data_IF_875271012494
#
_entry.id   IF_875271012494
#
_cell.length_a   1.000
_cell.length_b   1.000
_cell.length_c   1.000
_cell.angle_alpha   90.00
_cell.angle_beta   90.00
_cell.angle_gamma   90.00
#
_symmetry.space_group_name_H-M   'P 1'
#
loop_
_entity.id
_entity.type
_entity.pdbx_description
1 polymer ?
#
# COMPACT_ATOMS: atom_id res chain seq x y z
N UNK A 1 21.47 -6.72 6.68
CA UNK A 1 21.81 -7.12 8.11
C UNK A 1 19.81 -7.60 8.47
N UNK A 2 19.43 -8.56 8.78
CA UNK A 2 18.11 -8.64 9.03
C UNK A 2 17.90 -8.53 10.77
N UNK A 3 17.14 -7.70 10.71
CA UNK A 3 16.07 -6.73 12.00
C UNK A 3 15.25 -8.31 12.62
N UNK A 4 15.14 -9.16 13.36
CA UNK A 4 13.95 -9.97 13.67
C UNK A 4 13.24 -8.99 15.14
N UNK A 5 12.07 -8.76 14.63
CA UNK A 5 11.30 -8.48 15.86
C UNK A 5 10.03 -9.63 16.52
N UNK A 6 10.84 -9.93 17.37
CA UNK A 6 10.17 -11.47 18.36
C UNK A 6 8.97 -10.50 19.22
N UNK A 7 7.73 -10.53 18.65
CA UNK A 7 6.83 -10.35 19.76
C UNK A 7 6.30 -11.05 21.07
N UNK A 8 6.69 -10.83 21.93
CA UNK A 8 6.03 -11.10 23.29
C UNK A 8 4.44 -11.66 23.67
N UNK A 9 3.81 -12.46 23.81
CA UNK A 9 2.52 -12.33 23.91
C UNK A 9 2.90 -12.24 25.79
N UNK A 10 1.78 -11.57 26.13
CA UNK A 10 1.91 -11.88 27.39
C UNK A 10 -0.04 -12.21 27.61
N UNK A 11 -0.05 -13.49 28.42
CA UNK A 11 -1.69 -13.47 28.74
C UNK A 11 -1.75 -13.47 29.91
N UNK A 12 -3.18 -13.06 30.02
CA UNK A 12 -3.32 -13.20 31.57
C UNK A 12 -5.26 -13.89 31.44
N UNK A 13 -4.81 -14.59 32.31
CA UNK A 13 -6.18 -15.82 32.55
C UNK A 13 -6.61 -15.06 33.80
N UNK A 14 -8.04 -14.46 34.03
CA UNK A 14 -9.25 -14.13 35.08
C UNK A 14 -9.93 -15.20 35.00
N UNK A 15 -10.41 -15.57 36.02
CA UNK A 15 -11.70 -16.63 36.47
C UNK A 15 -12.30 -15.99 37.24
N UNK A 16 -13.56 -15.90 37.56
CA UNK A 16 -14.26 -15.80 38.58
C UNK A 16 -15.68 -14.88 38.77
N UNK A 17 -17.00 -15.29 38.29
CA UNK A 17 -17.54 -15.51 39.78
C UNK A 17 -19.16 -14.96 39.80
N UNK A 18 -20.36 -15.52 39.33
CA UNK A 18 -21.35 -15.72 40.09
C UNK A 18 -22.32 -14.19 40.55
N UNK A 19 -23.11 -14.36 40.02
CA UNK A 19 -24.68 -13.95 41.20
C UNK A 19 -25.77 -12.41 40.75
N UNK A 20 -26.72 -12.71 40.56
CA UNK A 20 -28.04 -12.30 41.06
C UNK A 20 -28.21 -10.76 41.33
N UNK A 21 -29.11 -10.20 41.01
CA UNK A 21 -30.37 -10.32 40.73
C UNK A 21 -31.32 -8.74 40.80
N UNK A 22 -32.05 -8.41 40.14
CA UNK A 22 -33.41 -7.46 40.46
C UNK A 22 -33.29 -6.18 40.23
N UNK A 23 -34.23 -5.70 39.08
CA UNK A 23 -35.53 -4.86 39.66
C UNK A 23 -35.29 -3.54 39.07
N UNK A 24 -36.28 -3.19 38.23
CA UNK A 24 -37.13 -2.37 37.95
C UNK A 24 -36.87 -0.75 37.71
N UNK A 25 -38.08 -0.30 36.92
CA UNK A 25 -38.98 0.59 35.83
C UNK A 25 -38.03 1.58 35.62
N UNK A 26 -37.89 1.99 33.65
CA UNK A 26 -39.21 3.02 33.44
C UNK A 26 -39.28 3.73 32.65
N UNK A 27 -39.87 4.20 31.87
CA UNK A 27 -40.23 5.14 30.99
C UNK A 27 -39.12 5.42 29.83
N UNK A 28 -39.61 5.44 28.67
CA UNK A 28 -40.15 6.09 27.94
C UNK A 28 -39.28 7.28 26.75
N UNK A 29 -39.55 7.10 25.28
CA UNK A 29 -39.14 8.16 24.00
C UNK A 29 -37.82 8.06 23.99
N UNK A 30 -38.20 7.99 22.23
CA UNK A 30 -37.16 8.76 21.75
C UNK A 30 -36.37 7.80 19.92
N UNK A 31 -37.65 7.30 19.52
CA UNK A 31 -37.50 6.87 18.03
C UNK A 31 -36.82 7.02 17.56
N UNK A 32 -35.03 7.12 16.91
CA UNK A 32 -34.82 7.44 15.40
C UNK A 32 -34.29 6.55 14.86
N UNK A 33 -35.17 5.88 13.86
CA UNK A 33 -35.33 4.89 12.96
C UNK A 33 -33.67 5.41 12.38
N UNK A 34 -32.44 5.52 12.28
CA UNK A 34 -31.28 4.97 11.84
C UNK A 34 -31.53 3.77 10.93
N UNK A 35 -31.63 3.51 9.56
CA UNK A 35 -31.95 2.40 8.52
C UNK A 35 -30.16 2.31 8.35
N UNK A 36 -30.05 1.52 8.94
CA UNK A 36 -28.50 0.76 8.80
C UNK A 36 -28.78 -0.14 7.73
N UNK A 37 -28.62 0.56 6.51
CA UNK A 37 -29.19 -0.32 5.46
C UNK A 37 -27.57 -1.69 5.18
N UNK A 38 -27.52 -2.87 6.34
CA UNK A 38 -26.81 -3.98 5.85
C UNK A 38 -27.46 -4.35 5.01
N UNK A 39 -27.41 -3.78 3.53
CA UNK A 39 -27.06 -5.12 2.32
C UNK A 39 -26.55 -6.08 2.62
N UNK A 40 -27.49 -6.85 3.37
CA UNK A 40 -27.17 -8.31 3.40
C UNK A 40 -26.82 -9.06 2.21
N UNK A 41 -26.11 -8.82 1.33
CA UNK A 41 -24.88 -9.22 0.55
C UNK A 41 -25.72 -11.23 0.23
N UNK A 42 -26.56 -11.74 0.22
CA UNK A 42 -27.00 -13.25 0.13
C UNK A 42 -25.90 -13.52 -1.00
N UNK A 43 -24.88 -14.43 -0.27
CA UNK A 43 -23.63 -14.73 -0.83
C UNK A 43 -24.18 -15.60 -2.42
N UNK A 44 -23.76 -14.83 -3.29
CA UNK A 44 -24.15 -15.26 -4.29
C UNK A 44 -22.74 -16.08 -3.95
N UNK A 45 -22.79 -17.85 -4.95
CA UNK A 45 -21.54 -18.61 -4.80
C UNK A 45 -20.87 -17.92 -6.07
N UNK A 46 -20.16 -16.74 -5.99
CA UNK A 46 -18.74 -16.65 -6.91
C UNK A 46 -17.87 -17.20 -7.13
N UNK A 47 -17.78 -17.46 -8.71
CA UNK A 47 -16.51 -18.63 -8.80
C UNK A 47 -16.07 -17.83 -10.06
N UNK A 48 -14.91 -18.51 -9.74
CA UNK A 48 -14.00 -18.34 -11.20
C UNK A 48 -12.78 -17.82 -10.78
N UNK A 49 -11.89 -17.09 -11.87
CA UNK A 49 -10.34 -16.81 -11.76
C UNK A 49 -10.43 -15.45 -11.91
N UNK A 50 -9.18 -14.77 -11.05
CA UNK A 50 -8.94 -12.81 -11.39
C UNK A 50 -7.71 -13.53 -11.31
N UNK A 51 -6.96 -12.79 -12.28
CA UNK A 51 -5.39 -12.71 -12.72
C UNK A 51 -5.45 -11.16 -12.76
N UNK A 52 -4.03 -11.08 -11.31
CA UNK A 52 -3.45 -8.87 -11.58
C UNK A 52 -1.92 -9.56 -11.31
N UNK A 53 -1.88 -8.39 -12.43
CA UNK A 53 0.52 -8.43 -12.32
C UNK A 53 0.30 -6.98 -11.97
N UNK A 54 1.50 -6.82 -11.34
CA UNK A 54 2.06 -5.16 -11.47
C UNK A 54 3.46 -4.64 -10.22
N UNK A 55 2.71 -3.70 -9.64
CA UNK A 55 3.97 -3.14 -8.43
C UNK A 55 4.20 -4.40 -7.34
N UNK A 56 5.73 -4.71 -7.61
CA UNK A 56 6.48 -5.13 -6.45
C UNK A 56 5.87 -4.22 -4.89
N UNK A 57 5.81 -3.24 -4.55
CA UNK A 57 5.68 -2.57 -3.73
C UNK A 57 4.14 -3.10 -2.94
N UNK A 58 3.39 -2.81 -4.09
CA UNK A 58 2.11 -3.23 -3.49
C UNK A 58 2.02 -4.98 -3.79
N UNK A 59 3.00 -5.89 -3.43
CA UNK A 59 2.83 -7.15 -2.90
C UNK A 59 1.84 -8.14 -2.07
N UNK A 60 2.25 -7.37 -0.69
CA UNK A 60 2.00 -7.61 0.17
C UNK A 60 0.56 -7.46 0.66
N UNK A 61 -0.43 -5.65 -0.08
CA UNK A 61 -1.81 -5.94 0.32
C UNK A 61 -2.20 -6.10 -0.73
N UNK A 62 -1.51 -6.54 -1.89
CA UNK A 62 -2.46 -7.24 -3.17
C UNK A 62 -2.62 -9.24 -2.84
N UNK A 63 -1.82 -9.46 -1.96
CA UNK A 63 -1.74 -10.64 -1.59
C UNK A 63 -3.20 -11.33 -0.29
N UNK A 64 -2.72 -10.31 0.86
CA UNK A 64 -3.49 -10.57 1.64
C UNK A 64 -5.14 -9.84 1.44
N UNK A 65 -5.18 -8.93 0.35
CA UNK A 65 -6.68 -8.95 -0.26
C UNK A 65 -6.99 -10.10 -0.79
N UNK A 66 -6.18 -10.45 -1.81
CA UNK A 66 -6.70 -12.39 -2.21
C UNK A 66 -7.03 -13.07 -1.62
N UNK A 67 -5.94 -13.20 -0.40
CA UNK A 67 -6.32 -14.43 0.47
C UNK A 67 -7.71 -13.90 1.04
N UNK A 68 -7.98 -12.77 2.00
CA UNK A 68 -9.65 -12.45 2.04
C UNK A 68 -10.47 -12.85 1.30
N UNK A 69 -10.41 -12.54 0.28
CA UNK A 69 -11.20 -12.58 -0.96
C UNK A 69 -11.59 -14.02 -1.21
N UNK A 70 -10.74 -14.76 -1.63
CA UNK A 70 -10.99 -16.36 -1.64
C UNK A 70 -11.20 -17.51 -0.56
N UNK A 71 -11.34 -16.57 0.81
CA UNK A 71 -11.75 -16.94 1.91
C UNK A 71 -13.05 -16.39 1.66
N UNK A 72 -13.63 -15.31 1.56
CA UNK A 72 -14.74 -15.06 1.55
C UNK A 72 -15.67 -15.91 0.35
N UNK A 73 -15.23 -16.14 -0.44
CA UNK A 73 -15.57 -16.66 -1.74
C UNK A 73 -14.84 -17.75 -2.68
N UNK A 74 -15.08 -18.80 -2.03
CA UNK A 74 -14.03 -19.96 -1.90
C UNK A 74 -14.28 -20.78 -3.34
N UNK A 75 -14.97 -20.38 -4.28
CA UNK A 75 -15.36 -20.60 -5.80
C UNK A 75 -14.80 -19.94 -6.32
N UNK A 76 -13.94 -18.94 -5.94
CA UNK A 76 -12.34 -17.79 -6.86
C UNK A 76 -11.42 -18.73 -6.51
N UNK A 77 -10.47 -18.36 -7.34
CA UNK A 77 -9.13 -18.18 -7.40
C UNK A 77 -8.54 -16.72 -8.09
N UNK A 78 -7.40 -16.42 -7.08
CA UNK A 78 -7.19 -15.19 -7.16
C UNK A 78 -5.29 -15.39 -7.88
N UNK A 79 -4.72 -15.11 -8.99
CA UNK A 79 -3.81 -15.20 -8.75
C UNK A 79 -2.79 -13.74 -9.68
N UNK A 80 -1.75 -13.66 -8.90
CA UNK A 80 -1.03 -12.77 -8.92
C UNK A 80 0.64 -12.45 -9.05
N UNK A 81 1.09 -11.24 -10.26
CA UNK A 81 2.55 -11.47 -10.68
C UNK A 81 3.11 -10.10 -10.06
N UNK A 82 4.07 -9.82 -9.90
CA UNK A 82 4.81 -8.38 -9.40
C UNK A 82 6.18 -8.30 -9.61
N UNK A 83 5.98 -7.48 -11.06
CA UNK A 83 6.81 -7.01 -12.18
C UNK A 83 6.99 -5.37 -12.09
N UNK A 84 6.18 -4.96 -11.89
CA UNK A 84 6.75 -3.51 -11.36
C UNK A 84 5.24 -2.56 -12.32
N UNK A 85 5.19 -1.85 -11.44
CA UNK A 85 3.49 -0.67 -11.97
C UNK A 85 3.69 -0.39 -13.29
N UNK A 86 3.97 -0.18 -14.22
CA UNK A 86 4.58 -0.22 -15.84
C UNK A 86 4.29 -1.51 -16.71
N UNK A 87 4.40 -1.91 -16.21
CA UNK A 87 4.02 -3.81 -16.18
C UNK A 87 3.24 -4.18 -15.95
N UNK A 88 2.30 -3.71 -15.16
CA UNK A 88 0.62 -4.58 -14.20
C UNK A 88 -0.28 -3.28 -15.71
N UNK A 89 -0.02 -1.96 -15.82
CA UNK A 89 -0.80 -0.86 -16.44
C UNK A 89 -0.86 -1.27 -17.72
N UNK A 90 0.37 -2.08 -18.24
CA UNK A 90 0.49 -2.86 -19.63
C UNK A 90 -0.46 -3.80 -19.49
N UNK A 91 -0.26 -4.80 -18.88
CA UNK A 91 -0.47 -6.06 -18.62
C UNK A 91 -2.65 -5.72 -18.45
N UNK A 92 -3.11 -4.78 -17.92
CA UNK A 92 -4.48 -4.53 -17.64
C UNK A 92 -5.07 -3.96 -19.06
N UNK A 93 -4.33 -2.78 -19.12
CA UNK A 93 -4.54 -2.09 -20.84
C UNK A 93 -4.46 -3.11 -21.89
N UNK A 94 -3.78 -4.39 -22.34
CA UNK A 94 -3.93 -5.05 -23.27
C UNK A 94 -4.44 -6.94 -22.98
N UNK A 95 -6.02 -6.28 -21.68
CA UNK A 95 -6.64 -7.43 -21.03
C UNK A 95 -5.90 -8.73 -21.10
N UNK A 96 -4.51 -8.72 -20.75
CA UNK A 96 -3.68 -9.82 -20.47
C UNK A 96 -4.21 -10.17 -18.98
N UNK A 97 -4.38 -9.43 -17.99
CA UNK A 97 -4.98 -9.29 -16.73
C UNK A 97 -6.01 -8.75 -15.99
N UNK A 98 -6.72 -9.00 -15.63
CA UNK A 98 -8.22 -8.13 -15.00
C UNK A 98 -7.98 -7.41 -13.79
N UNK A 99 -6.62 -6.91 -12.99
CA UNK A 99 -6.16 -6.15 -12.23
C UNK A 99 -5.05 -5.71 -12.33
N UNK A 100 -4.54 -4.39 -12.89
CA UNK A 100 -3.29 -3.71 -12.65
C UNK A 100 -3.15 -3.03 -11.19
N UNK A 101 -2.08 -3.30 -10.82
CA UNK A 101 -1.54 -3.02 -9.77
C UNK A 101 -0.24 -1.93 -10.07
N UNK A 102 -0.87 -0.75 -9.47
CA UNK A 102 0.45 0.43 -9.38
C UNK A 102 0.47 1.49 -8.05
N UNK A 103 1.66 1.50 -7.96
CA UNK A 103 2.14 2.23 -6.70
C UNK A 103 2.38 3.31 -7.18
N UNK A 104 2.20 4.14 -8.20
CA UNK A 104 1.61 5.22 -8.65
C UNK A 104 0.79 6.17 -9.32
N UNK A 105 -0.08 6.65 -9.64
CA UNK A 105 -1.02 7.24 -10.62
C UNK A 105 -1.01 7.02 -11.59
N UNK A 106 -1.73 7.24 -12.44
CA UNK A 106 -1.73 6.55 -14.05
C UNK A 106 -1.55 7.97 -14.51
N UNK A 107 -0.75 7.81 -16.11
CA UNK A 107 -0.41 8.84 -16.66
C UNK A 107 -2.08 9.52 -17.53
N UNK A 108 -2.23 10.81 -17.72
CA UNK A 108 -3.07 10.80 -18.97
C UNK A 108 -3.58 9.57 -19.99
N UNK A 109 -2.52 9.36 -20.35
CA UNK A 109 -2.17 8.77 -22.05
C UNK A 109 -2.58 7.53 -21.36
N UNK A 110 -2.29 7.02 -20.28
CA UNK A 110 -2.88 5.34 -19.77
C UNK A 110 -4.41 5.63 -19.44
N UNK A 111 -4.77 6.77 -19.03
CA UNK A 111 -6.19 6.67 -18.90
C UNK A 111 -7.09 7.28 -20.16
N UNK A 112 -6.29 7.93 -21.24
CA UNK A 112 -6.92 8.34 -22.46
C UNK A 112 -7.39 6.56 -23.33
N UNK A 113 -6.30 5.72 -22.76
CA UNK A 113 -6.32 4.23 -23.58
C UNK A 113 -7.20 3.11 -22.68
N UNK A 114 -7.76 3.62 -21.75
CA UNK A 114 -9.10 2.89 -20.83
C UNK A 114 -8.38 2.33 -19.66
N UNK A 115 -7.17 2.38 -19.48
CA UNK A 115 -7.31 2.50 -17.50
C UNK A 115 -8.33 2.90 -16.55
N UNK A 116 -8.75 2.19 -15.62
CA UNK A 116 -9.56 3.35 -14.86
C UNK A 116 -8.99 3.19 -13.57
N UNK A 117 -8.34 3.69 -12.75
CA UNK A 117 -7.96 4.52 -11.68
C UNK A 117 -8.88 3.70 -10.69
N UNK A 118 -8.63 2.99 -9.25
CA UNK A 118 -9.04 2.76 -7.95
C UNK A 118 -7.92 3.14 -6.85
N UNK A 119 -8.05 3.92 -6.12
CA UNK A 119 -7.29 4.12 -4.99
C UNK A 119 -7.25 3.42 -4.11
N UNK A 120 -6.83 2.55 -3.48
CA UNK A 120 -7.03 1.44 -2.57
C UNK A 120 -6.25 1.85 -1.05
N UNK A 121 -5.23 3.19 -1.20
CA UNK A 121 -4.37 2.92 -0.14
C UNK A 121 -3.69 4.46 -0.64
N UNK A 122 -3.36 5.13 0.24
CA UNK A 122 -2.13 5.78 0.20
C UNK A 122 -0.53 5.45 1.04
N UNK A 123 0.20 5.47 0.05
CA UNK A 123 1.69 5.36 0.93
C UNK A 123 2.31 6.54 0.42
N UNK A 124 3.73 6.57 1.17
CA UNK A 124 4.42 7.81 1.62
C UNK A 124 6.17 6.88 0.63
N UNK A 125 6.73 8.02 0.20
CA UNK A 125 8.39 7.64 -0.16
C UNK A 125 9.30 8.24 0.50
N UNK A 126 10.08 7.69 0.84
CA UNK A 126 11.33 8.08 2.26
C UNK A 126 12.45 8.01 1.15
N UNK A 127 13.39 9.17 1.32
CA UNK A 127 14.72 8.72 1.02
C UNK A 127 15.28 8.63 2.33
N UNK A 128 16.34 7.60 2.02
CA UNK A 128 16.85 6.75 3.33
C UNK A 128 18.68 7.15 3.20
N UNK A 129 19.47 7.73 4.12
CA UNK A 129 21.02 7.79 3.90
C UNK A 129 21.50 6.88 5.09
N UNK A 130 22.91 6.66 4.72
CA UNK A 130 23.30 5.73 5.50
C UNK A 130 23.61 6.44 6.88
N UNK A 131 23.41 5.68 8.31
CA UNK A 131 23.48 6.12 8.96
C UNK A 131 25.11 7.16 9.60
N UNK A 132 25.95 7.10 8.78
CA UNK A 132 27.24 8.18 8.71
C UNK A 132 26.96 9.26 8.02
N UNK A 133 26.10 9.65 7.35
CA UNK A 133 25.72 10.91 6.72
C UNK A 133 25.33 12.09 7.80
N UNK A 134 26.10 12.71 7.59
CA UNK A 134 25.99 14.18 8.52
C UNK A 134 24.73 15.27 8.05
N UNK A 135 24.54 14.80 7.45
CA UNK A 135 23.14 15.74 6.69
C UNK A 135 22.09 15.71 7.18
N UNK A 136 21.61 16.55 7.87
CA UNK A 136 19.86 16.57 8.67
C UNK A 136 18.88 16.43 7.52
N UNK A 137 19.31 17.39 6.66
CA UNK A 137 17.84 17.80 5.41
C UNK A 137 18.23 18.09 4.58
N UNK A 138 17.46 18.03 3.54
CA UNK A 138 17.80 18.27 2.04
C UNK A 138 16.62 19.30 1.79
N UNK A 139 16.32 19.72 0.48
CA UNK A 139 15.64 20.17 0.12
C UNK A 139 15.43 19.76 -1.60
N UNK A 140 13.70 19.65 -1.87
CA UNK A 140 13.32 18.93 -3.23
C UNK A 140 14.40 19.00 -4.07
N UNK A 141 14.85 20.45 -3.98
CA UNK A 141 15.36 20.98 -5.07
C UNK A 141 17.10 20.37 -5.15
N UNK A 142 17.85 20.28 -3.93
CA UNK A 142 18.82 19.36 -3.68
C UNK A 142 18.81 17.81 -3.76
N UNK A 143 17.41 17.26 -3.66
CA UNK A 143 17.63 15.97 -4.13
C UNK A 143 17.28 15.93 -5.38
N UNK A 144 17.07 16.66 -5.98
CA UNK A 144 16.99 16.34 -7.59
C UNK A 144 18.05 16.47 -8.32
N UNK A 145 18.76 17.98 -7.73
CA UNK A 145 20.46 18.07 -8.28
C UNK A 145 21.46 16.39 -8.20
N UNK A 146 21.04 16.33 -6.76
CA UNK A 146 21.84 14.85 -6.16
C UNK A 146 21.34 13.38 -7.17
N UNK A 147 20.25 13.46 -7.63
CA UNK A 147 19.96 12.23 -8.33
C UNK A 147 19.81 12.86 -9.73
N UNK A 148 20.09 13.56 -10.20
CA UNK A 148 20.49 14.29 -11.96
C UNK A 148 22.04 14.30 -11.88
N UNK A 149 22.77 14.00 -10.83
CA UNK A 149 24.05 13.62 -10.52
C UNK A 149 25.08 15.18 -10.51
N UNK A 150 24.45 16.57 -10.13
CA UNK A 150 24.60 18.08 -10.52
C UNK A 150 25.51 17.84 -8.95
N UNK A 151 24.54 17.54 -8.21
CA UNK A 151 25.50 17.36 -6.53
C UNK A 151 26.13 15.77 -6.48
N UNK A 152 27.30 15.79 -6.17
CA UNK A 152 28.14 14.42 -5.99
C UNK A 152 28.57 14.53 -4.31
N UNK A 153 28.59 15.22 -3.82
CA UNK A 153 29.59 15.34 -2.37
C UNK A 153 28.53 15.50 -1.88
N UNK A 154 28.36 15.04 -0.48
CA UNK A 154 27.55 15.65 0.57
C UNK A 154 27.96 16.93 1.30
N UNK A 155 29.50 16.97 1.51
CA UNK A 155 30.05 18.71 1.41
C UNK A 155 29.14 19.83 0.85
N UNK A 156 28.51 19.40 -0.53
CA UNK A 156 27.91 20.14 -0.93
C UNK A 156 26.51 20.61 -0.32
N UNK A 157 26.10 19.63 0.38
CA UNK A 157 24.23 19.46 1.17
C UNK A 157 25.19 20.58 2.75
N UNK A 158 25.58 20.57 3.27
CA UNK A 158 26.41 20.49 4.91
C UNK A 158 26.49 19.40 5.56
N UNK A 159 27.04 18.42 4.99
CA UNK A 159 27.38 17.22 4.88
C UNK A 159 28.87 17.48 5.51
N UNK A 160 29.29 16.03 6.26
CA UNK A 160 30.96 15.91 5.82
C UNK A 160 31.29 15.37 4.62
N UNK A 161 32.36 15.58 3.91
CA UNK A 161 33.09 15.30 2.98
C UNK A 161 33.20 14.24 2.52
N UNK A 162 32.10 13.74 1.14
CA UNK A 162 32.21 12.25 1.22
C UNK A 162 31.64 12.35 0.11
N UNK A 163 31.94 10.98 -1.03
CA UNK A 163 30.63 11.13 -1.98
C UNK A 163 29.28 10.26 -2.04
N UNK A 164 28.65 10.91 -2.67
CA UNK A 164 27.44 10.39 -2.91
C UNK A 164 27.13 9.26 -3.91
N UNK A 165 26.92 8.42 -3.20
CA UNK A 165 26.14 7.29 -4.14
C UNK A 165 24.91 7.05 -4.32
N UNK A 166 24.18 7.72 -5.54
CA UNK A 166 22.72 7.26 -5.40
C UNK A 166 22.20 6.09 -5.78
N UNK A 167 21.22 5.38 -4.83
CA UNK A 167 20.64 4.03 -5.59
C UNK A 167 19.25 4.44 -5.21
N UNK A 168 19.02 3.89 -6.92
CA UNK A 168 17.53 4.25 -7.01
C UNK A 168 16.98 2.79 -7.13
N UNK A 169 15.48 2.63 -7.66
CA UNK A 169 14.69 1.55 -8.35
C UNK A 169 14.99 0.91 -9.32
N UNK A 170 14.41 0.09 -9.87
CA UNK A 170 14.54 -0.86 -11.33
C UNK A 170 13.52 0.21 -11.96
N UNK A 171 13.88 0.09 -13.24
CA UNK A 171 13.22 0.89 -14.40
C UNK A 171 11.49 0.25 -14.54
N UNK A 172 10.81 0.86 -14.77
CA UNK A 172 9.27 0.56 -14.58
C UNK A 172 8.97 0.23 -13.21
N UNK A 173 9.25 0.21 -12.01
CA UNK A 173 8.85 0.83 -10.76
C UNK A 173 8.28 1.89 -10.29
N UNK A 174 6.67 2.06 -10.47
CA UNK A 174 5.84 3.02 -9.57
C UNK A 174 6.19 3.80 -8.93
N UNK A 175 7.15 3.34 -7.39
CA UNK A 175 7.42 4.07 -6.46
C UNK A 175 8.81 4.89 -7.33
N UNK A 176 9.57 4.67 -8.00
CA UNK A 176 10.57 5.45 -8.61
C UNK A 176 9.63 6.41 -9.47
N UNK A 177 8.95 6.25 -10.57
CA UNK A 177 8.43 6.69 -11.62
C UNK A 177 7.14 8.43 -10.44
N UNK A 178 6.08 7.64 -9.70
CA UNK A 178 6.30 8.94 -8.29
C UNK A 178 7.08 9.90 -8.03
N UNK A 179 8.33 8.90 -7.56
CA UNK A 179 9.78 9.66 -6.96
C UNK A 179 9.99 10.81 -7.72
N UNK A 180 10.24 10.66 -9.48
CA UNK A 180 10.44 11.28 -10.10
C UNK A 180 9.95 12.69 -10.46
N UNK A 181 8.39 11.79 -10.71
CA UNK A 181 7.22 12.95 -10.08
C UNK A 181 7.33 14.17 -9.14
N UNK A 182 7.10 13.38 -8.09
CA UNK A 182 7.51 14.68 -6.87
C UNK A 182 8.30 15.41 -6.66
N UNK A 183 9.70 14.94 -7.78
CA UNK A 183 10.87 16.02 -7.97
C UNK A 183 10.32 16.99 -8.96
N UNK A 184 10.10 17.13 -9.75
CA UNK A 184 9.37 17.78 -10.68
C UNK A 184 8.93 19.37 -10.60
#
# INVERSE_FOLDING_TARGET
ILGVCTLTAAGVMGCGGSSEEAADSGADTGSAEGTSDSADASGEDLSGTVSMAGSTSMEKLANAAAEAFMAKYPGVSVTAEFTGSSAGVEAVLSKSVDIGNSSRNLSDSEKEEGAVENIVAIDGIAVVTNPATTTEDLSKEQLSQIYTGEITDWEEVDGDAAPIVVIGREAGSGTRDAFEEILE
#
